data_IF_979954235425
#
_entry.id   IF_979954235425
#
_cell.length_a   1.000
_cell.length_b   1.000
_cell.length_c   1.000
_cell.angle_alpha   90.00
_cell.angle_beta   90.00
_cell.angle_gamma   90.00
#
_symmetry.space_group_name_H-M   'P 1'
#
loop_
_entity.id
_entity.type
_entity.pdbx_description
1 polymer ?
#
# COMPACT_ATOMS: atom_id res chain seq x y z
N UNK A 1 -14.77 -9.41 12.29
CA UNK A 1 -14.47 -7.63 12.27
C UNK A 1 -13.57 -8.11 13.12
N UNK A 2 -12.31 -7.22 13.44
CA UNK A 2 -11.32 -6.84 14.35
C UNK A 2 -11.95 -5.25 14.78
N UNK A 3 -11.77 -5.22 16.10
CA UNK A 3 -12.35 -3.32 16.37
C UNK A 3 -11.57 -2.63 16.38
N UNK A 4 -12.67 -1.68 15.99
CA UNK A 4 -11.71 -0.02 15.83
C UNK A 4 -11.16 0.60 17.38
N UNK A 5 -9.74 -0.24 17.29
CA UNK A 5 -8.95 0.90 18.23
C UNK A 5 -8.86 2.05 17.81
N UNK A 6 -9.36 3.16 18.44
CA UNK A 6 -8.51 4.33 18.18
C UNK A 6 -7.20 4.67 18.67
N UNK A 7 -5.92 4.08 18.00
CA UNK A 7 -4.92 3.90 18.05
C UNK A 7 -4.64 5.61 18.20
N UNK A 8 -4.05 6.41 18.93
CA UNK A 8 -2.67 7.12 19.15
C UNK A 8 -2.45 7.32 18.17
N UNK A 9 -2.25 7.93 17.14
CA UNK A 9 -1.64 7.83 15.98
C UNK A 9 -0.55 9.23 16.64
N UNK A 10 0.73 8.20 16.37
CA UNK A 10 2.23 8.58 16.45
C UNK A 10 2.31 9.96 16.01
N UNK A 11 2.07 9.97 14.39
CA UNK A 11 2.67 10.85 13.68
C UNK A 11 1.83 10.67 12.57
N UNK A 12 2.62 12.12 11.43
CA UNK A 12 2.03 11.53 9.93
C UNK A 12 3.12 11.58 8.93
N UNK A 13 2.69 10.56 8.26
CA UNK A 13 3.83 10.33 6.82
C UNK A 13 2.75 10.56 5.54
N UNK A 14 3.64 10.43 4.66
CA UNK A 14 3.39 10.84 3.45
C UNK A 14 4.45 9.61 1.94
N UNK A 15 3.92 8.77 1.34
CA UNK A 15 3.92 7.60 0.98
C UNK A 15 3.63 8.05 -0.22
N UNK A 16 5.40 8.64 -1.33
CA UNK A 16 4.55 8.58 -2.79
C UNK A 16 4.95 7.56 -3.51
N UNK A 17 4.11 7.52 -4.71
CA UNK A 17 4.16 6.11 -5.78
C UNK A 17 3.80 5.03 -4.88
N UNK A 18 2.25 4.47 -5.37
CA UNK A 18 1.41 3.60 -5.44
C UNK A 18 1.75 2.33 -5.86
N UNK A 19 2.82 1.51 -6.24
CA UNK A 19 3.48 0.31 -6.70
C UNK A 19 3.24 -0.47 -5.60
N UNK A 20 3.38 -1.97 -5.60
CA UNK A 20 3.52 -3.31 -4.62
C UNK A 20 4.36 -2.62 -3.59
N UNK A 21 5.52 -1.88 -3.76
CA UNK A 21 6.31 -1.31 -3.12
C UNK A 21 5.88 -0.15 -2.10
N UNK A 22 5.12 0.93 -2.33
CA UNK A 22 4.57 1.97 -1.87
C UNK A 22 2.91 1.50 -1.16
N UNK A 23 2.63 0.58 -1.72
CA UNK A 23 1.41 -0.01 -0.77
C UNK A 23 1.86 -0.73 0.30
N UNK A 24 2.84 -1.45 -0.05
CA UNK A 24 3.07 -2.56 1.46
C UNK A 24 3.72 -1.41 2.56
N UNK A 25 4.72 -0.29 2.05
CA UNK A 25 5.25 0.09 2.87
C UNK A 25 4.37 1.04 3.72
N UNK A 26 3.20 1.62 2.91
CA UNK A 26 1.91 2.13 3.48
C UNK A 26 1.29 1.51 4.40
N UNK A 27 1.03 0.33 4.68
CA UNK A 27 0.82 -0.82 5.28
C UNK A 27 1.22 -0.73 6.57
N UNK A 28 2.80 -1.33 6.39
CA UNK A 28 3.41 -1.85 7.57
C UNK A 28 3.80 -0.38 8.40
N UNK A 29 3.13 1.28 7.45
CA UNK A 29 3.65 2.13 8.52
C UNK A 29 1.92 2.45 9.51
N UNK A 30 0.79 1.69 8.64
CA UNK A 30 -0.09 2.08 9.44
C UNK A 30 -0.19 0.99 10.37
N UNK A 31 0.21 0.24 10.00
CA UNK A 31 -0.10 -1.21 11.48
C UNK A 31 1.19 -0.37 12.44
N UNK A 32 2.25 0.38 12.34
CA UNK A 32 2.64 0.81 13.09
C UNK A 32 2.21 2.11 13.87
N UNK A 33 0.86 2.50 13.49
CA UNK A 33 0.73 3.46 13.85
C UNK A 33 0.85 4.83 13.68
N UNK A 34 1.14 5.36 12.31
CA UNK A 34 1.33 6.34 11.67
C UNK A 34 0.11 6.75 10.97
N UNK A 35 -0.50 8.11 10.82
CA UNK A 35 -1.43 8.55 9.55
C UNK A 35 -0.70 8.40 7.88
N UNK A 36 -1.29 7.65 7.13
CA UNK A 36 -0.28 7.45 6.06
C UNK A 36 -1.41 8.21 5.22
N UNK A 37 -0.46 8.93 4.28
CA UNK A 37 -0.82 9.68 3.09
C UNK A 37 -0.15 8.44 1.99
N UNK A 38 -0.93 8.12 1.42
CA UNK A 38 -0.98 7.47 0.02
C UNK A 38 -0.92 8.49 -1.34
N UNK A 39 0.33 8.82 -1.84
CA UNK A 39 -0.23 9.59 -2.94
C UNK A 39 0.52 9.10 -4.52
N UNK A 40 -0.30 8.94 -5.51
CA UNK A 40 0.14 8.16 -6.90
C UNK A 40 -0.10 9.62 -7.82
N UNK A 41 0.25 9.41 -8.86
CA UNK A 41 0.29 10.17 -10.12
C UNK A 41 -0.91 9.89 -10.99
N UNK A 42 -0.88 8.82 -10.83
CA UNK A 42 -1.90 8.32 -12.30
C UNK A 42 -3.52 8.17 -11.37
N UNK A 43 -4.33 7.80 -11.94
CA UNK A 43 -5.88 7.79 -11.78
C UNK A 43 -5.87 6.54 -11.08
N UNK A 44 -4.92 5.35 -11.02
CA UNK A 44 -4.61 3.59 -10.54
C UNK A 44 -3.95 3.58 -9.81
N UNK A 45 -3.80 2.98 -9.08
CA UNK A 45 -2.70 1.91 -7.88
C UNK A 45 -2.11 0.97 -8.67
N UNK A 46 -1.12 0.27 -8.25
CA UNK A 46 -0.76 -0.69 -8.47
C UNK A 46 0.43 -0.88 -9.48
N UNK A 47 0.66 0.35 -9.80
CA UNK A 47 1.97 0.74 -10.84
C UNK A 47 2.52 -0.51 -11.76
N UNK A 48 3.76 -0.65 -11.84
CA UNK A 48 4.22 -1.98 -13.18
C UNK A 48 3.40 -3.18 -12.32
N UNK A 49 2.98 -3.57 -11.14
CA UNK A 49 2.58 -4.87 -11.29
C UNK A 49 1.46 -5.14 -11.81
N UNK A 50 0.94 -4.20 -11.61
CA UNK A 50 -0.98 -4.11 -12.54
C UNK A 50 -1.03 -4.35 -13.60
N UNK A 51 0.05 -3.54 -14.22
CA UNK A 51 0.21 -3.94 -16.16
C UNK A 51 0.96 -5.28 -16.12
N UNK A 52 1.20 -6.52 -15.27
CA UNK A 52 1.32 -7.35 -15.54
C UNK A 52 0.15 -8.60 -15.98
N UNK A 53 0.31 -9.45 -16.47
CA UNK A 53 -0.75 -10.27 -16.62
C UNK A 53 -0.73 -11.28 -15.72
N UNK A 54 1.10 -12.03 -15.25
CA UNK A 54 1.20 -13.23 -13.89
C UNK A 54 1.89 -12.57 -13.71
N UNK A 55 2.40 -13.25 -12.47
CA UNK A 55 3.58 -12.96 -12.07
C UNK A 55 4.65 -14.69 -11.64
N UNK A 56 5.46 -14.55 -12.02
CA UNK A 56 6.82 -15.59 -12.05
C UNK A 56 8.11 -16.16 -10.57
N UNK A 57 7.27 -16.93 -9.89
CA UNK A 57 7.21 -18.19 -10.30
C UNK A 57 5.76 -18.69 -10.31
N UNK A 58 5.05 -18.48 -9.39
CA UNK A 58 3.95 -18.72 -8.96
C UNK A 58 2.63 -19.19 -10.49
N UNK A 59 3.06 -17.98 -11.48
CA UNK A 59 2.03 -17.65 -12.19
C UNK A 59 0.33 -17.36 -11.38
N UNK A 60 0.66 -16.52 -10.92
CA UNK A 60 -0.77 -16.49 -10.32
C UNK A 60 -0.42 -14.72 -10.91
N UNK A 61 -2.36 -14.46 -11.17
CA UNK A 61 -2.70 -13.03 -11.32
C UNK A 61 -2.12 -12.04 -10.66
N UNK A 62 -1.34 -11.15 -10.94
CA UNK A 62 -0.87 -9.98 -10.63
C UNK A 62 -1.74 -9.01 -10.11
N UNK A 63 -3.18 -8.89 -10.41
CA UNK A 63 -4.53 -8.34 -9.74
C UNK A 63 -5.57 -9.35 -9.54
#
# INVERSE_FOLDING_TARGET
MKSEHAQKVQGAVMVVGSGIAGMQAALDLADSGFYVYLVEKSAAIGGGMAQLDKTFPTNDCAM
#
